data_IF_241331660940
#
_entry.id   IF_241331660940
#
_cell.length_a   1.000
_cell.length_b   1.000
_cell.length_c   1.000
_cell.angle_alpha   90.00
_cell.angle_beta   90.00
_cell.angle_gamma   90.00
#
_symmetry.space_group_name_H-M   'P 1'
#
loop_
_entity.id
_entity.type
_entity.pdbx_description
1 polymer ?
#
# COMPACT_ATOMS: atom_id res chain seq x y z
N UNK A 1 -14.28 80.18 -55.34
CA UNK A 1 -13.85 78.98 -55.35
C UNK A 1 -14.30 78.68 -53.75
N UNK A 2 -15.15 77.95 -53.63
CA UNK A 2 -15.59 76.33 -54.08
C UNK A 2 -14.89 75.31 -54.11
N UNK A 3 -14.95 74.38 -53.44
CA UNK A 3 -15.01 73.02 -53.50
C UNK A 3 -13.87 72.60 -51.62
N UNK A 4 -15.51 71.53 -51.10
CA UNK A 4 -14.63 70.07 -51.11
C UNK A 4 -15.33 68.97 -52.16
N UNK A 5 -15.03 67.90 -51.86
CA UNK A 5 -14.90 67.20 -51.29
C UNK A 5 -13.68 65.56 -51.02
N UNK A 6 -14.55 64.79 -50.34
CA UNK A 6 -13.65 63.30 -50.31
C UNK A 6 -12.48 63.27 -49.77
N UNK A 7 -12.06 61.94 -49.31
CA UNK A 7 -12.93 60.78 -49.07
C UNK A 7 -11.97 59.73 -49.35
N UNK A 8 -12.19 58.57 -48.20
CA UNK A 8 -12.35 57.56 -48.33
C UNK A 8 -11.94 56.42 -46.70
N UNK A 9 -12.93 56.05 -46.37
CA UNK A 9 -12.95 54.54 -45.78
C UNK A 9 -12.01 53.18 -46.35
N UNK A 10 -11.22 53.12 -45.22
CA UNK A 10 -10.52 51.87 -45.79
C UNK A 10 -11.20 50.56 -44.62
N UNK A 11 -12.00 49.92 -44.82
CA UNK A 11 -12.37 48.81 -43.83
C UNK A 11 -11.68 47.78 -44.47
N UNK A 12 -10.97 46.85 -43.83
CA UNK A 12 -10.95 45.21 -43.91
C UNK A 12 -9.82 45.09 -42.54
N UNK A 13 -10.44 44.23 -41.72
CA UNK A 13 -10.65 43.08 -41.09
C UNK A 13 -9.01 42.63 -40.66
N UNK A 14 -8.47 43.03 -39.49
CA UNK A 14 -7.49 41.79 -38.80
C UNK A 14 -8.51 40.93 -38.13
N UNK A 15 -8.39 39.30 -39.04
CA UNK A 15 -8.58 38.37 -38.08
C UNK A 15 -7.97 37.85 -36.99
N UNK A 16 -9.03 37.70 -35.93
CA UNK A 16 -8.09 36.20 -34.85
C UNK A 16 -7.49 35.33 -35.71
N UNK A 17 -6.51 34.98 -35.01
CA UNK A 17 -6.22 33.15 -35.09
C UNK A 17 -6.06 33.06 -33.31
N UNK A 18 -6.94 32.23 -32.96
CA UNK A 18 -6.98 30.84 -32.43
C UNK A 18 -5.26 30.52 -32.31
N UNK A 19 -4.65 30.16 -30.96
CA UNK A 19 -3.74 29.08 -30.49
C UNK A 19 -2.44 29.97 -30.24
N UNK A 20 -1.76 29.34 -28.36
CA UNK A 20 -0.67 29.23 -28.76
C UNK A 20 -0.05 30.60 -27.70
N UNK A 21 0.14 30.52 -26.14
CA UNK A 21 1.15 29.26 -25.38
C UNK A 21 0.46 29.34 -24.27
N UNK A 22 0.24 28.28 -23.59
CA UNK A 22 0.22 27.72 -22.03
C UNK A 22 1.92 27.76 -21.59
N UNK A 23 1.98 28.23 -20.56
CA UNK A 23 3.16 27.68 -19.86
C UNK A 23 3.68 29.22 -19.09
N UNK A 24 3.37 29.79 -17.94
CA UNK A 24 4.35 30.23 -17.28
C UNK A 24 3.55 30.78 -16.04
N UNK A 25 3.36 29.64 -15.29
CA UNK A 25 3.37 30.04 -13.77
C UNK A 25 2.94 28.60 -12.77
N UNK A 26 4.51 27.96 -12.94
CA UNK A 26 4.70 27.08 -11.98
C UNK A 26 5.45 27.69 -10.73
N UNK A 27 5.65 28.55 -10.01
CA UNK A 27 6.55 28.72 -9.21
C UNK A 27 5.85 29.92 -8.13
N UNK A 28 5.75 29.72 -7.09
CA UNK A 28 4.78 30.95 -6.17
C UNK A 28 3.45 31.27 -5.87
N UNK A 29 2.91 30.40 -5.39
CA UNK A 29 1.87 30.16 -4.14
C UNK A 29 1.91 29.29 -3.19
N UNK A 30 3.05 29.35 -2.52
CA UNK A 30 3.08 28.70 -1.15
C UNK A 30 3.51 29.88 0.31
N UNK A 31 2.78 30.77 -0.05
CA UNK A 31 2.17 31.82 1.59
C UNK A 31 0.54 32.12 0.94
N UNK A 32 -0.23 31.95 2.24
CA UNK A 32 -1.48 32.28 2.52
C UNK A 32 -2.31 31.63 1.82
N UNK A 33 -2.76 30.53 2.89
CA UNK A 33 -4.34 30.25 3.34
C UNK A 33 -4.09 29.44 4.92
N UNK A 34 -4.02 29.91 5.98
CA UNK A 34 -4.29 29.74 7.22
C UNK A 34 -5.03 31.02 7.74
N UNK A 35 -6.26 31.16 7.42
CA UNK A 35 -7.24 31.86 8.76
C UNK A 35 -8.88 31.80 7.52
N UNK A 36 -9.65 30.72 8.34
CA UNK A 36 -10.61 30.03 8.10
C UNK A 36 -11.00 29.09 6.92
N UNK A 37 -10.87 27.93 7.45
CA UNK A 37 -11.44 26.65 7.07
C UNK A 37 -9.46 25.59 6.45
N UNK A 38 -10.33 24.53 7.44
CA UNK A 38 -8.94 23.51 7.56
C UNK A 38 -8.20 23.51 6.28
N UNK A 39 -7.12 23.37 5.98
CA UNK A 39 -6.80 22.57 4.61
C UNK A 39 -6.27 21.33 4.93
N UNK A 40 -6.76 20.48 3.59
CA UNK A 40 -6.87 19.25 3.68
C UNK A 40 -6.20 18.31 3.14
N UNK A 41 -5.28 19.26 2.58
CA UNK A 41 -3.72 19.10 2.37
C UNK A 41 -3.12 17.55 3.16
N UNK A 42 -2.39 16.73 2.85
CA UNK A 42 -2.57 15.47 3.69
C UNK A 42 -3.22 14.93 4.57
N UNK A 43 -4.34 15.50 4.56
CA UNK A 43 -5.28 14.81 5.57
C UNK A 43 -5.98 13.55 4.91
N UNK A 44 -6.18 13.47 4.19
CA UNK A 44 -6.51 11.78 3.13
C UNK A 44 -5.77 11.73 2.42
N UNK A 45 -4.70 10.44 2.38
CA UNK A 45 -3.23 9.99 1.97
C UNK A 45 -3.57 8.83 1.07
N UNK A 46 -2.82 8.42 0.09
CA UNK A 46 -2.85 7.46 -0.83
C UNK A 46 -1.97 5.94 0.09
N UNK A 47 -2.65 5.14 0.92
CA UNK A 47 -1.73 4.19 1.90
C UNK A 47 -1.53 2.46 1.47
N UNK A 48 -2.28 2.45 -0.14
CA UNK A 48 -1.63 1.14 -0.54
C UNK A 48 -2.74 0.75 -1.91
N UNK A 49 -1.78 0.23 -2.26
CA UNK A 49 -2.28 0.06 -3.96
C UNK A 49 -2.13 -1.48 -4.50
N UNK A 50 -2.99 -2.12 -4.77
CA UNK A 50 -3.38 -3.45 -5.36
C UNK A 50 -3.61 -3.20 -6.97
N UNK A 51 -2.09 -2.93 -7.53
CA UNK A 51 -2.30 -2.91 -9.37
C UNK A 51 -2.42 -4.47 -9.81
N UNK A 52 -1.78 -5.33 -9.61
CA UNK A 52 -1.90 -6.47 -9.67
C UNK A 52 -1.96 -7.76 -9.75
N UNK A 53 -3.64 -7.84 -9.13
CA UNK A 53 -4.24 -8.56 -8.25
C UNK A 53 -4.22 -10.50 -8.51
N UNK A 54 -3.99 -11.37 -7.80
CA UNK A 54 -3.78 -12.59 -8.37
C UNK A 54 -5.46 -13.35 -8.96
N UNK A 55 -6.16 -12.25 -7.82
CA UNK A 55 -7.41 -13.16 -7.53
C UNK A 55 -8.10 -11.47 -7.23
N UNK A 56 -9.13 -11.11 -7.78
CA UNK A 56 -10.29 -9.89 -7.93
C UNK A 56 -9.80 -8.98 -8.74
N UNK A 57 -10.00 -7.73 -8.61
CA UNK A 57 -9.49 -6.66 -9.62
C UNK A 57 -8.78 -5.87 -8.86
N UNK A 58 -8.40 -4.84 -9.07
CA UNK A 58 -7.67 -3.84 -8.62
C UNK A 58 -8.44 -3.19 -7.25
N UNK A 59 -7.81 -2.58 -6.38
CA UNK A 59 -8.07 -1.32 -5.67
C UNK A 59 -7.01 -0.33 -5.20
N UNK A 60 -7.34 0.78 -4.70
CA UNK A 60 -6.67 1.40 -3.98
C UNK A 60 -7.25 1.98 -2.24
N UNK A 61 -6.62 1.66 -1.40
CA UNK A 61 -6.48 2.26 -0.19
C UNK A 61 -6.25 4.12 0.12
N UNK A 62 -7.33 4.40 0.63
CA UNK A 62 -7.08 5.49 1.34
C UNK A 62 -7.08 5.63 2.87
N UNK A 63 -5.90 6.37 3.45
CA UNK A 63 -6.11 6.36 5.14
C UNK A 63 -6.51 8.11 5.31
N UNK A 64 -7.71 8.19 6.43
CA UNK A 64 -7.46 9.62 6.75
C UNK A 64 -6.08 9.53 8.10
N UNK A 65 -5.20 10.35 7.91
CA UNK A 65 -4.42 10.58 8.64
C UNK A 65 -4.56 11.91 9.79
N UNK A 66 -5.37 12.30 9.38
CA UNK A 66 -5.77 13.51 10.13
C UNK A 66 -6.41 13.00 11.52
N UNK A 67 -6.48 13.89 12.44
CA UNK A 67 -7.43 13.90 13.63
C UNK A 67 -8.82 14.77 13.68
N UNK A 68 -9.35 14.84 12.37
CA UNK A 68 -10.53 14.68 11.77
C UNK A 68 -10.95 14.30 10.54
N UNK A 69 -12.12 14.05 11.06
CA UNK A 69 -12.87 14.04 9.67
C UNK A 69 -12.26 14.74 7.99
N UNK A 70 -12.73 13.86 7.35
CA UNK A 70 -13.22 14.39 5.99
C UNK A 70 -13.90 13.74 4.98
N UNK A 71 -14.93 14.98 4.59
CA UNK A 71 -15.73 14.80 3.40
C UNK A 71 -15.00 14.68 2.24
N UNK A 72 -15.06 13.57 1.33
CA UNK A 72 -14.51 13.03 -0.07
C UNK A 72 -15.54 13.32 -1.16
N UNK A 73 -16.37 14.04 -0.83
CA UNK A 73 -17.72 14.48 -1.84
C UNK A 73 -16.22 14.85 -2.95
N UNK A 74 -16.94 15.03 -4.36
CA UNK A 74 -16.19 15.49 -5.61
C UNK A 74 -14.29 15.24 -5.47
N UNK A 75 -14.12 14.61 -4.42
CA UNK A 75 -12.74 14.55 -4.61
C UNK A 75 -12.24 13.31 -5.87
N UNK A 76 -11.13 13.18 -6.91
CA UNK A 76 -10.69 12.62 -7.83
C UNK A 76 -9.84 12.08 -7.32
N UNK A 77 -9.85 11.13 -7.99
CA UNK A 77 -7.86 9.78 -7.71
C UNK A 77 -7.91 10.09 -9.67
N UNK A 78 -6.53 11.10 -9.78
CA UNK A 78 -6.36 10.98 -11.23
C UNK A 78 -4.97 10.12 -11.53
N UNK A 79 -5.03 9.55 -12.99
CA UNK A 79 -3.78 8.70 -13.33
C UNK A 79 -2.74 9.84 -14.85
N UNK A 80 -1.88 9.03 -15.09
CA UNK A 80 -1.01 10.16 -15.81
C UNK A 80 -1.21 10.33 -16.97
N UNK A 81 -2.69 10.19 -17.56
CA UNK A 81 -3.53 10.08 -18.45
C UNK A 81 -4.40 11.18 -18.53
N UNK A 82 -4.61 11.43 -17.34
CA UNK A 82 -6.01 12.81 -17.40
C UNK A 82 -7.04 11.60 -17.62
N UNK A 83 -6.84 10.26 -16.92
CA UNK A 83 -8.43 9.95 -16.99
C UNK A 83 -8.53 9.72 -14.95
N UNK A 84 -9.56 9.73 -14.72
CA UNK A 84 -9.76 9.84 -13.34
C UNK A 84 -11.43 8.83 -12.59
N UNK A 85 -10.88 8.72 -11.80
CA UNK A 85 -11.77 8.25 -11.25
C UNK A 85 -13.09 9.20 -9.87
N UNK A 86 -14.12 9.20 -9.68
CA UNK A 86 -14.63 10.30 -9.08
C UNK A 86 -14.75 9.56 -7.38
N UNK A 87 -14.45 9.98 -6.36
CA UNK A 87 -14.50 9.05 -5.27
C UNK A 87 -15.83 9.15 -4.49
N UNK A 88 -16.82 10.25 -4.79
CA UNK A 88 -18.10 10.42 -4.36
C UNK A 88 -18.93 11.76 -4.87
N UNK A 89 -19.70 11.53 -5.52
CA UNK A 89 -20.77 12.45 -6.03
C UNK A 89 -21.80 12.86 -5.21
N UNK A 90 -21.75 12.54 -3.69
CA UNK A 90 -22.60 13.22 -2.21
C UNK A 90 -21.72 12.99 -1.14
N UNK A 91 -21.99 13.62 -0.34
CA UNK A 91 -21.27 13.93 0.92
C UNK A 91 -20.81 12.58 1.44
N UNK A 92 -19.84 11.90 1.48
CA UNK A 92 -18.86 10.69 1.95
C UNK A 92 -18.12 11.38 3.12
N UNK A 93 -18.13 11.30 4.56
CA UNK A 93 -17.45 11.44 5.53
C UNK A 93 -16.54 10.68 5.64
N UNK A 94 -15.15 10.52 5.87
CA UNK A 94 -14.04 9.64 6.58
C UNK A 94 -13.70 10.04 7.65
N UNK A 95 -14.03 9.20 9.01
CA UNK A 95 -13.28 10.04 10.07
C UNK A 95 -11.69 9.69 10.39
N UNK A 96 -11.30 10.38 11.79
CA UNK A 96 -9.98 9.85 11.48
C UNK A 96 -9.44 8.63 12.04
N UNK A 97 -8.06 8.03 11.36
CA UNK A 97 -7.61 6.87 11.37
C UNK A 97 -8.89 6.26 10.66
N UNK A 98 -9.14 6.08 9.64
CA UNK A 98 -10.10 5.71 9.00
C UNK A 98 -10.14 5.12 7.85
N UNK A 99 -9.95 3.88 7.01
CA UNK A 99 -9.52 3.88 5.77
C UNK A 99 -11.06 3.63 5.09
N UNK A 100 -10.48 3.66 3.60
CA UNK A 100 -11.19 4.08 2.47
C UNK A 100 -10.74 3.35 1.37
N UNK A 101 -11.77 1.94 1.14
CA UNK A 101 -11.04 0.85 -0.06
C UNK A 101 -11.84 2.01 -1.77
N UNK A 102 -11.48 2.13 -2.52
CA UNK A 102 -11.74 2.14 -4.37
C UNK A 102 -11.17 0.90 -5.09
N UNK A 103 -12.69 0.35 -4.82
CA UNK A 103 -12.49 -0.95 -6.19
C UNK A 103 -12.79 -0.79 -6.82
N UNK A 104 -12.14 -2.15 -8.11
CA UNK A 104 -12.71 -1.59 -9.30
C UNK A 104 -13.72 -2.09 -9.65
N UNK A 105 -14.40 -3.43 -8.93
CA UNK A 105 -15.93 -3.43 -9.11
C UNK A 105 -16.69 -4.50 -7.86
N UNK A 106 -17.53 -4.54 -7.81
CA UNK A 106 -18.38 -4.99 -7.00
C UNK A 106 -17.76 -6.45 -6.40
N UNK A 107 -17.03 -7.61 -7.20
CA UNK A 107 -17.10 -8.93 -6.90
C UNK A 107 -15.16 -8.25 -6.05
N UNK A 108 -14.86 -7.18 -6.57
CA UNK A 108 -13.76 -7.70 -6.25
C UNK A 108 -14.10 -6.94 -4.28
N UNK A 109 -14.68 -5.82 -4.38
CA UNK A 109 -15.31 -5.65 -3.20
C UNK A 109 -15.66 -6.58 -2.02
N UNK A 110 -16.73 -7.59 -2.55
CA UNK A 110 -17.11 -8.60 -1.45
C UNK A 110 -15.89 -9.86 -1.42
N UNK A 111 -14.64 -10.15 -1.88
CA UNK A 111 -13.53 -10.58 -2.50
C UNK A 111 -12.62 -10.27 -0.99
N UNK A 112 -12.75 -8.67 -0.87
CA UNK A 112 -11.93 -8.15 0.15
C UNK A 112 -12.24 -8.72 1.88
N UNK A 113 -13.01 -8.65 1.76
CA UNK A 113 -13.97 -9.59 3.40
C UNK A 113 -13.52 -8.48 4.22
N UNK A 114 -13.97 -7.14 3.95
CA UNK A 114 -13.55 -6.08 4.98
C UNK A 114 -14.58 -6.11 6.37
N UNK A 115 -14.05 -5.52 7.15
CA UNK A 115 -14.63 -5.30 8.54
C UNK A 115 -15.69 -4.30 8.13
N UNK A 116 -17.08 -4.31 8.51
CA UNK A 116 -18.50 -3.37 8.46
C UNK A 116 -18.03 -1.73 9.08
N UNK A 117 -16.89 -1.60 9.35
CA UNK A 117 -16.56 0.04 9.50
C UNK A 117 -15.57 0.38 8.37
N UNK A 118 -15.17 -0.06 7.22
CA UNK A 118 -14.42 0.14 6.45
C UNK A 118 -15.23 0.57 4.91
N UNK A 119 -15.25 1.77 4.93
CA UNK A 119 -15.84 2.32 4.15
C UNK A 119 -15.21 1.93 2.35
N UNK A 120 -16.21 1.32 1.40
CA UNK A 120 -15.95 0.60 0.42
C UNK A 120 -16.80 1.33 -0.91
N UNK A 121 -15.85 2.03 -1.67
CA UNK A 121 -16.69 2.73 -2.90
C UNK A 121 -16.55 1.98 -3.84
N UNK A 122 -17.19 1.59 -5.49
CA UNK A 122 -16.79 1.04 -6.29
C UNK A 122 -17.36 2.45 -7.30
N UNK A 123 -16.06 2.75 -7.83
CA UNK A 123 -16.38 3.91 -8.91
C UNK A 123 -17.27 3.49 -10.43
N UNK A 124 -17.80 4.57 -10.76
CA UNK A 124 -18.52 4.08 -11.98
C UNK A 124 -17.20 4.24 -12.99
N UNK A 125 -16.66 5.56 -12.54
CA UNK A 125 -15.32 6.09 -14.38
C UNK A 125 -13.67 5.20 -13.12
N UNK A 126 -14.08 3.52 -13.16
CA UNK A 126 -12.71 2.93 -12.44
C UNK A 126 -11.90 3.27 -13.56
N UNK A 127 -10.72 4.08 -13.24
CA UNK A 127 -9.35 3.88 -14.18
C UNK A 127 -8.27 3.22 -13.48
N UNK A 128 -8.09 2.25 -14.85
CA UNK A 128 -7.32 0.65 -14.30
C UNK A 128 -5.97 1.24 -13.84
N UNK A 129 -5.02 0.18 -12.93
CA UNK A 129 -3.53 0.68 -12.40
C UNK A 129 -2.89 0.06 -13.62
N UNK A 130 -2.03 1.05 -13.92
CA UNK A 130 -0.57 0.28 -14.75
C UNK A 130 -0.19 -0.82 -14.18
N UNK A 131 0.31 -1.96 -14.58
CA UNK A 131 0.89 -3.04 -13.89
C UNK A 131 2.68 -2.62 -13.63
N UNK A 132 2.63 -2.09 -14.86
CA UNK A 132 4.69 -1.78 -15.13
C UNK A 132 4.52 -0.76 -14.50
N UNK A 133 3.90 0.07 -13.67
CA UNK A 133 3.77 1.64 -12.83
C UNK A 133 3.14 2.89 -13.50
N UNK A 134 2.81 3.50 -12.95
CA UNK A 134 1.87 4.82 -12.50
C UNK A 134 2.34 5.54 -12.15
N UNK A 135 1.82 6.85 -12.63
CA UNK A 135 1.82 8.22 -11.53
C UNK A 135 -0.08 8.23 -11.01
N UNK A 136 -0.31 8.25 -9.49
CA UNK A 136 -1.54 8.88 -9.44
C UNK A 136 -1.51 10.04 -8.49
N UNK A 137 -2.65 10.92 -9.10
CA UNK A 137 -2.61 11.82 -7.59
C UNK A 137 -4.15 11.96 -7.12
N UNK A 138 -4.10 12.21 -5.54
CA UNK A 138 -5.39 12.44 -4.95
C UNK A 138 -5.79 13.87 -5.34
N UNK A 139 -6.86 14.16 -5.51
CA UNK A 139 -7.05 16.13 -5.80
C UNK A 139 -8.66 16.00 -4.76
N UNK A 140 -8.55 17.22 -4.24
CA UNK A 140 -9.66 17.63 -3.51
C UNK A 140 -10.86 18.06 -4.27
N UNK A 141 -11.84 17.83 -3.54
CA UNK A 141 -13.29 19.49 -4.36
C UNK A 141 -12.85 20.23 -5.66
N UNK A 142 -11.93 20.96 -4.99
CA UNK A 142 -11.13 22.23 -5.54
C UNK A 142 -9.95 21.87 -6.85
N UNK A 143 -9.72 20.61 -6.81
CA UNK A 143 -8.76 20.60 -7.94
C UNK A 143 -7.33 20.61 -7.25
N UNK A 144 -6.95 20.86 -5.86
CA UNK A 144 -5.74 20.98 -5.03
C UNK A 144 -5.59 19.35 -4.90
N UNK A 145 -4.24 18.99 -5.27
CA UNK A 145 -3.53 17.87 -4.72
C UNK A 145 -3.38 17.74 -3.38
N UNK A 146 -3.90 16.28 -2.77
CA UNK A 146 -3.39 16.34 -1.51
C UNK A 146 -2.70 15.40 -1.12
N UNK A 147 -2.47 14.83 -2.57
CA UNK A 147 -1.33 13.05 -1.82
C UNK A 147 -1.01 12.74 -3.48
N UNK A 148 -0.01 12.00 -3.59
CA UNK A 148 0.29 11.39 -4.72
C UNK A 148 1.35 10.47 -4.61
N UNK A 149 1.32 9.32 -5.33
CA UNK A 149 2.27 8.46 -5.59
C UNK A 149 3.26 8.20 -6.94
N UNK A 150 4.11 7.64 -7.22
CA UNK A 150 4.74 7.44 -8.57
C UNK A 150 5.27 5.33 -7.96
N UNK A 151 4.65 4.64 -8.88
CA UNK A 151 5.07 3.44 -8.90
C UNK A 151 5.62 2.92 -10.15
N UNK A 152 6.33 1.99 -10.28
CA UNK A 152 6.73 0.81 -11.83
C UNK A 152 8.09 0.51 -11.51
N UNK A 153 9.20 1.97 -10.62
CA UNK A 153 10.77 1.34 -11.43
C UNK A 153 11.02 0.64 -9.62
N UNK A 154 10.22 0.47 -8.30
CA UNK A 154 10.07 0.06 -7.83
C UNK A 154 10.69 -1.63 -7.50
N UNK A 155 11.97 -2.01 -7.16
CA UNK A 155 12.10 -3.41 -6.76
C UNK A 155 11.32 -4.41 -6.05
N UNK A 156 10.60 -5.61 -5.89
CA UNK A 156 10.43 -6.44 -5.27
C UNK A 156 8.46 -6.67 -5.33
N UNK A 157 8.11 -5.50 -6.40
CA UNK A 157 6.76 -5.95 -6.85
C UNK A 157 6.47 -7.13 -7.24
N UNK A 158 5.16 -7.76 -6.62
CA UNK A 158 5.27 -9.19 -7.20
C UNK A 158 3.41 -9.43 -6.86
N UNK A 159 2.94 -10.15 -8.23
CA UNK A 159 1.81 -10.35 -8.69
C UNK A 159 0.63 -10.84 -6.83
N UNK A 160 -0.36 -10.63 -6.80
CA UNK A 160 -1.12 -10.82 -5.82
C UNK A 160 -0.30 -9.93 -4.78
N UNK A 161 -0.13 -8.81 -4.17
CA UNK A 161 0.52 -8.13 -3.51
C UNK A 161 0.41 -7.07 -3.56
N UNK A 162 -0.17 -6.60 -2.86
CA UNK A 162 -0.26 -4.96 -2.91
C UNK A 162 0.64 -4.05 -2.33
N UNK A 163 0.87 -2.66 -2.98
CA UNK A 163 2.09 -1.87 -2.55
C UNK A 163 1.95 -0.61 -1.13
N UNK A 164 2.33 -1.12 -0.19
CA UNK A 164 1.85 -0.43 0.89
C UNK A 164 3.24 0.63 1.20
N UNK A 165 2.47 1.94 1.74
CA UNK A 165 3.28 3.38 2.46
C UNK A 165 3.96 3.25 3.86
N UNK A 166 4.56 3.10 4.01
CA UNK A 166 5.15 2.37 5.43
C UNK A 166 4.89 3.38 6.25
N UNK A 167 4.81 5.30 5.97
CA UNK A 167 4.54 6.08 6.92
C UNK A 167 3.73 7.10 6.21
N UNK A 168 2.78 7.00 6.72
CA UNK A 168 1.37 8.00 6.25
C UNK A 168 1.38 9.60 6.17
N UNK A 169 2.41 9.64 7.33
CA UNK A 169 2.72 11.08 7.34
C UNK A 169 4.01 11.68 6.63
N UNK A 170 5.01 10.76 5.95
CA UNK A 170 6.16 10.91 5.36
C UNK A 170 5.35 10.75 3.47
N UNK A 171 5.85 11.91 2.56
CA UNK A 171 5.44 12.24 1.82
C UNK A 171 5.50 10.84 0.68
N UNK A 172 3.92 10.67 -0.12
CA UNK A 172 3.66 9.51 -1.17
C UNK A 172 4.66 9.61 -2.47
N UNK A 173 5.39 10.57 -2.57
CA UNK A 173 6.27 10.84 -3.46
C UNK A 173 7.87 10.02 -3.28
N UNK A 174 7.82 10.13 -1.83
CA UNK A 174 9.03 9.49 -1.20
C UNK A 174 9.40 7.91 -1.60
N UNK A 175 9.68 7.58 -2.78
CA UNK A 175 10.20 6.18 -3.12
C UNK A 175 10.78 5.15 -1.83
N UNK A 176 11.40 5.71 -1.00
CA UNK A 176 11.79 4.79 0.38
C UNK A 176 10.45 4.69 1.52
N UNK A 177 9.23 5.67 1.15
CA UNK A 177 8.08 5.04 1.63
C UNK A 177 6.96 4.40 1.31
N UNK A 178 7.73 3.25 0.50
CA UNK A 178 6.69 1.98 0.14
C UNK A 178 7.47 0.94 0.07
N UNK A 179 6.65 -0.61 -0.20
CA UNK A 179 7.52 -1.52 -0.41
C UNK A 179 6.03 -2.82 -0.67
N UNK A 180 6.96 -4.05 -0.94
CA UNK A 180 5.81 -4.70 -0.94
C UNK A 180 4.84 -5.10 0.19
N UNK A 181 3.72 -5.53 0.51
CA UNK A 181 2.98 -5.88 1.63
C UNK A 181 3.60 -7.54 2.09
N UNK A 182 3.50 -7.32 3.33
CA UNK A 182 4.40 -8.29 3.66
C UNK A 182 3.06 -9.70 4.78
N UNK A 183 1.87 -9.14 4.06
CA UNK A 183 1.03 -9.90 5.04
C UNK A 183 0.92 -11.24 4.04
N UNK A 184 0.49 -12.41 4.76
CA UNK A 184 0.36 -13.77 4.08
C UNK A 184 -0.63 -13.48 2.83
N UNK A 185 -1.84 -12.50 2.97
CA UNK A 185 -2.94 -12.75 2.18
C UNK A 185 -2.28 -11.52 0.98
N UNK A 186 -1.53 -11.15 1.43
CA UNK A 186 -1.06 -10.42 0.10
C UNK A 186 -1.54 -8.54 -0.16
N UNK A 187 -2.55 -8.70 1.30
CA UNK A 187 -3.18 -6.95 1.30
C UNK A 187 -3.04 -6.58 2.96
N UNK A 188 -3.03 -5.50 3.22
CA UNK A 188 -3.42 -5.21 4.60
C UNK A 188 -4.96 -3.90 4.81
N UNK A 189 -5.85 -4.16 3.16
CA UNK A 189 -7.12 -3.46 3.02
C UNK A 189 -7.83 -3.47 4.29
N UNK A 190 -8.36 -2.02 4.62
CA UNK A 190 -8.87 -1.88 5.82
C UNK A 190 -8.39 -1.91 7.16
N UNK A 191 -6.92 -1.73 6.95
CA UNK A 191 -5.97 -2.31 8.15
C UNK A 191 -4.72 -1.32 8.30
N UNK A 192 -4.18 -1.71 9.59
CA UNK A 192 -2.97 -0.85 9.68
C UNK A 192 -1.80 -1.67 8.72
N UNK A 193 -1.24 -0.83 7.90
CA UNK A 193 0.15 -2.01 6.85
C UNK A 193 1.21 -2.34 7.89
N UNK A 194 1.37 -3.67 7.28
CA UNK A 194 2.25 -4.74 7.55
C UNK A 194 3.77 -4.34 7.76
N UNK A 195 4.44 -3.07 6.60
CA UNK A 195 5.30 -2.09 6.70
C UNK A 195 5.78 -1.13 8.22
N UNK A 196 4.29 -0.69 8.54
CA UNK A 196 4.99 0.60 10.03
C UNK A 196 5.66 -0.29 10.49
N UNK A 197 6.47 1.01 11.07
CA UNK A 197 7.84 0.39 11.56
C UNK A 197 7.63 0.10 12.86
N UNK A 198 8.07 -1.01 13.57
CA UNK A 198 7.78 -0.64 15.31
C UNK A 198 8.88 0.32 16.01
N UNK A 199 7.96 1.17 16.42
CA UNK A 199 8.87 1.97 17.46
C UNK A 199 9.98 1.65 18.38
N UNK A 200 11.18 2.18 18.44
CA UNK A 200 12.25 2.26 19.25
C UNK A 200 13.17 0.93 18.41
N UNK A 201 14.66 1.03 18.81
CA UNK A 201 15.80 0.09 18.61
C UNK A 201 15.31 -1.68 19.02
N UNK A 202 14.56 -1.83 18.26
CA UNK A 202 14.21 -3.44 18.57
C UNK A 202 15.08 -4.87 17.35
N UNK A 203 15.39 -5.34 18.66
CA UNK A 203 15.70 -7.27 18.67
C UNK A 203 15.18 -7.47 17.50
N UNK A 204 16.10 -8.36 16.24
CA UNK A 204 14.52 -9.19 15.57
C UNK A 204 14.70 -10.31 16.67
N UNK A 205 12.78 -10.45 16.56
CA UNK A 205 12.50 -11.81 17.79
C UNK A 205 11.57 -12.81 16.85
N UNK A 206 11.64 -13.96 17.02
CA UNK A 206 10.36 -14.97 16.30
C UNK A 206 9.88 -15.79 17.98
N UNK A 207 8.98 -15.76 17.53
CA UNK A 207 7.92 -16.77 18.40
C UNK A 207 7.08 -17.53 17.69
N UNK A 208 6.87 -18.82 18.47
CA UNK A 208 5.62 -19.89 17.31
C UNK A 208 4.20 -20.37 18.48
N UNK A 209 3.26 -20.54 17.71
CA UNK A 209 2.10 -20.61 18.73
C UNK A 209 0.96 -21.50 17.84
N UNK A 210 0.17 -22.10 18.08
CA UNK A 210 0.55 -23.06 19.39
C UNK A 210 1.91 -23.72 19.18
N UNK A 211 2.64 -23.98 20.27
CA UNK A 211 3.85 -24.72 20.66
C UNK A 211 3.46 -25.32 21.95
N UNK A 212 3.65 -26.95 22.46
CA UNK A 212 3.54 -27.51 20.94
C UNK A 212 2.26 -28.00 20.33
N UNK A 213 2.54 -28.26 18.77
CA UNK A 213 1.54 -28.45 17.98
C UNK A 213 1.40 -30.22 17.31
N UNK A 214 0.53 -30.79 16.98
CA UNK A 214 0.14 -32.41 16.49
C UNK A 214 -0.19 -32.37 15.09
N UNK A 215 0.69 -32.85 13.98
CA UNK A 215 0.71 -32.16 12.47
C UNK A 215 0.35 -33.40 12.22
N UNK A 216 0.08 -34.49 13.11
CA UNK A 216 -0.42 -35.88 12.50
C UNK A 216 -1.75 -35.71 12.86
N UNK A 217 -2.76 -34.53 13.31
CA UNK A 217 -3.79 -34.82 13.40
C UNK A 217 -4.71 -33.35 12.94
N UNK A 218 -3.52 -32.35 11.93
CA UNK A 218 -3.92 -31.25 10.75
C UNK A 218 -3.79 -30.12 11.37
N UNK A 219 -3.39 -30.02 12.87
CA UNK A 219 -2.82 -28.94 13.72
C UNK A 219 -1.78 -28.02 12.49
N UNK A 220 -1.73 -26.65 12.95
CA UNK A 220 -0.49 -26.13 12.38
C UNK A 220 -0.09 -25.16 13.67
N UNK A 221 1.21 -24.52 13.25
CA UNK A 221 1.83 -23.33 14.17
C UNK A 221 2.01 -22.60 13.22
N UNK A 222 1.58 -21.08 13.59
CA UNK A 222 1.98 -19.68 13.16
C UNK A 222 3.19 -19.22 13.82
N UNK A 223 4.61 -18.86 12.78
CA UNK A 223 5.48 -18.28 13.35
C UNK A 223 5.46 -16.94 13.02
N UNK A 224 5.57 -16.05 14.10
CA UNK A 224 5.77 -14.65 14.01
C UNK A 224 6.49 -14.30 14.64
N UNK A 225 7.09 -12.56 13.71
CA UNK A 225 7.94 -12.27 13.85
C UNK A 225 7.71 -11.02 13.72
N UNK A 226 9.08 -10.08 14.96
CA UNK A 226 9.13 -8.54 14.90
C UNK A 226 10.69 -8.35 14.19
N UNK A 227 10.36 -7.39 13.16
CA UNK A 227 11.65 -6.93 12.31
C UNK A 227 12.12 -5.82 12.80
N UNK A 228 13.91 -5.39 12.76
CA UNK A 228 13.81 -3.78 13.03
C UNK A 228 13.66 -3.09 12.12
N UNK A 229 13.42 -3.60 10.42
CA UNK A 229 13.76 -3.22 9.49
C UNK A 229 11.87 -3.11 8.97
N UNK A 230 11.58 -1.79 8.36
CA UNK A 230 10.34 -1.77 7.84
C UNK A 230 9.80 -2.31 6.04
N UNK A 231 11.29 -2.74 5.82
CA UNK A 231 11.24 -3.64 4.29
C UNK A 231 12.53 -4.73 4.45
N UNK A 232 12.03 -6.03 4.40
CA UNK A 232 13.10 -7.46 4.59
C UNK A 232 12.64 -8.17 3.43
N UNK A 233 13.80 -9.41 3.27
CA UNK A 233 13.31 -10.57 2.59
C UNK A 233 13.77 -11.28 3.79
N UNK A 234 12.59 -12.13 3.72
CA UNK A 234 12.69 -13.29 5.01
C UNK A 234 12.93 -14.29 4.64
N UNK A 235 13.46 -15.28 5.20
CA UNK A 235 14.32 -16.54 5.08
C UNK A 235 13.86 -17.58 6.28
N UNK A 236 13.31 -18.69 6.40
CA UNK A 236 12.65 -19.42 7.28
C UNK A 236 12.87 -20.72 7.07
N UNK A 237 14.06 -21.41 8.34
CA UNK A 237 14.26 -22.50 8.17
C UNK A 237 13.71 -23.51 9.56
N UNK A 238 13.84 -24.74 9.16
CA UNK A 238 13.23 -25.43 10.68
C UNK A 238 14.74 -26.94 10.64
N UNK A 239 14.60 -26.33 11.42
CA UNK A 239 16.55 -27.69 12.02
C UNK A 239 15.76 -28.62 13.11
N UNK A 240 16.17 -29.82 12.79
CA UNK A 240 16.59 -30.65 13.99
C UNK A 240 17.31 -30.73 15.16
N UNK A 241 16.94 -31.35 16.02
CA UNK A 241 17.80 -31.19 17.63
C UNK A 241 19.35 -31.45 16.98
N UNK A 242 20.11 -31.76 16.08
CA UNK A 242 21.10 -32.37 15.67
C UNK A 242 21.59 -31.21 14.81
N UNK A 243 20.84 -29.64 14.30
CA UNK A 243 21.57 -28.94 13.82
C UNK A 243 21.17 -29.27 11.99
N UNK A 244 20.62 -30.45 11.64
CA UNK A 244 20.62 -30.29 10.31
C UNK A 244 19.11 -30.01 9.70
N UNK A 245 19.73 -28.80 8.84
CA UNK A 245 18.31 -28.37 8.34
C UNK A 245 17.20 -29.87 7.40
N UNK A 246 15.99 -29.55 7.82
CA UNK A 246 14.92 -30.10 7.66
C UNK A 246 13.77 -29.58 6.47
N UNK A 247 13.63 -28.10 6.64
CA UNK A 247 12.31 -27.61 6.32
C UNK A 247 12.77 -25.83 6.00
N UNK A 248 11.96 -25.82 5.38
CA UNK A 248 12.28 -24.44 4.56
C UNK A 248 10.79 -23.77 4.27
N UNK A 249 10.07 -23.37 5.37
CA UNK A 249 8.91 -22.57 5.45
C UNK A 249 8.21 -21.62 4.06
N UNK A 250 9.44 -20.71 4.58
CA UNK A 250 10.16 -19.79 3.25
C UNK A 250 10.93 -19.25 3.07
N UNK A 251 11.09 -18.73 1.45
CA UNK A 251 12.40 -18.54 1.02
C UNK A 251 12.35 -17.46 0.16
N UNK A 252 13.09 -16.30 0.92
CA UNK A 252 13.28 -14.64 0.35
C UNK A 252 11.52 -13.92 0.01
N UNK A 253 11.29 -14.28 1.23
CA UNK A 253 9.72 -13.76 1.01
C UNK A 253 9.78 -12.18 1.44
N UNK A 254 8.47 -11.00 1.01
CA UNK A 254 8.56 -9.87 1.61
C UNK A 254 8.64 -10.09 3.08
N UNK A 255 9.21 -8.98 4.02
CA UNK A 255 8.88 -9.26 5.27
C UNK A 255 8.73 -7.36 5.78
N UNK A 256 7.75 -7.48 6.58
CA UNK A 256 7.73 -6.49 7.34
C UNK A 256 8.06 -5.59 8.85
N UNK A 257 7.84 -4.92 9.70
CA UNK A 257 8.60 -4.94 10.84
C UNK A 257 7.29 -5.36 11.66
N UNK A 258 5.88 -5.43 11.46
CA UNK A 258 4.92 -6.13 12.24
C UNK A 258 4.31 -7.68 11.50
N UNK A 259 4.98 -8.46 10.18
CA UNK A 259 4.60 -9.16 9.47
C UNK A 259 6.37 -9.60 9.00
N UNK A 260 6.14 -10.92 8.68
CA UNK A 260 4.88 -12.06 8.22
C UNK A 260 4.40 -12.75 9.55
N UNK A 261 3.21 -13.44 9.57
CA UNK A 261 2.92 -14.09 10.16
C UNK A 261 3.00 -15.62 9.23
N UNK A 262 3.67 -16.79 9.38
CA UNK A 262 3.76 -17.40 8.59
C UNK A 262 3.14 -18.77 9.18
N UNK A 263 2.60 -19.58 8.45
CA UNK A 263 1.67 -20.70 8.76
C UNK A 263 2.83 -22.01 8.53
N UNK A 264 3.13 -22.87 9.35
CA UNK A 264 3.93 -24.32 9.64
C UNK A 264 2.97 -25.18 9.79
N UNK A 265 2.83 -26.46 9.17
CA UNK A 265 2.25 -28.12 9.43
C UNK A 265 3.14 -28.81 9.62
N UNK A 266 4.29 -28.39 10.12
CA UNK A 266 5.30 -29.60 10.81
C UNK A 266 5.91 -30.66 9.59
N UNK A 267 6.01 -29.97 8.04
CA UNK A 267 6.34 -30.73 7.07
C UNK A 267 7.50 -30.45 6.60
N UNK A 268 8.36 -31.09 6.53
CA UNK A 268 9.95 -30.93 5.20
C UNK A 268 10.00 -30.51 4.32
N UNK A 269 11.43 -30.23 3.30
CA UNK A 269 11.21 -29.85 1.97
C UNK A 269 10.61 -31.13 0.91
N UNK A 270 10.33 -32.25 1.59
CA UNK A 270 9.88 -33.64 0.53
C UNK A 270 8.13 -33.16 1.16
N UNK A 271 7.78 -32.36 1.52
CA UNK A 271 6.67 -32.26 1.96
C UNK A 271 5.89 -33.76 3.24
N UNK A 272 7.16 -34.75 3.44
CA UNK A 272 6.99 -35.36 4.75
C UNK A 272 6.55 -35.00 6.05
N UNK A 273 5.90 -35.33 6.89
CA UNK A 273 5.29 -34.93 8.18
C UNK A 273 6.68 -35.22 8.74
N UNK A 274 7.20 -34.30 9.74
CA UNK A 274 8.48 -34.33 10.47
C UNK A 274 8.30 -35.17 11.96
N UNK A 275 9.32 -36.14 12.10
CA UNK A 275 8.59 -36.55 13.90
C UNK A 275 8.17 -36.06 14.86
N UNK A 276 7.65 -36.98 15.75
CA UNK A 276 7.31 -36.37 17.37
C UNK A 276 8.75 -35.90 17.80
N UNK A 277 9.20 -34.35 17.63
CA UNK A 277 10.38 -34.30 18.65
C UNK A 277 10.19 -32.60 18.55
N UNK A 278 11.59 -31.93 19.14
CA UNK A 278 12.25 -30.43 19.28
C UNK A 278 12.82 -29.81 17.76
N UNK A 279 11.93 -29.10 17.37
CA UNK A 279 13.26 -28.58 16.42
C UNK A 279 13.78 -26.94 16.73
N UNK A 280 14.29 -26.30 15.20
CA UNK A 280 14.23 -25.42 16.03
C UNK A 280 13.95 -24.39 14.85
N UNK A 281 13.21 -23.60 14.72
CA UNK A 281 12.75 -22.11 13.63
C UNK A 281 14.04 -21.43 13.66
N UNK A 282 14.58 -21.20 12.92
CA UNK A 282 15.81 -20.28 12.44
C UNK A 282 15.44 -19.51 11.14
N UNK A 283 15.38 -17.77 11.78
CA UNK A 283 15.08 -17.02 10.68
C UNK A 283 16.08 -16.33 10.49
N UNK A 284 16.10 -15.64 8.93
CA UNK A 284 17.47 -14.24 8.34
C UNK A 284 16.37 -13.60 7.65
N UNK A 285 16.42 -12.26 8.04
CA UNK A 285 15.68 -11.34 7.92
C UNK A 285 16.60 -10.32 7.13
N UNK A 286 16.49 -9.93 5.58
CA UNK A 286 18.01 -9.16 5.23
C UNK A 286 17.49 -7.60 4.84
N UNK A 287 17.46 -6.38 5.55
CA UNK A 287 16.85 -5.31 5.23
C UNK A 287 17.55 -4.80 3.60
N UNK A 288 16.27 -4.41 2.74
CA UNK A 288 16.34 -4.49 1.62
C UNK A 288 17.37 -2.99 0.80
N UNK A 289 17.11 -2.00 1.86
CA UNK A 289 17.74 -1.01 1.88
C UNK A 289 19.59 -0.59 2.15
N UNK A 290 19.47 -1.42 3.55
CA UNK A 290 20.83 -1.41 4.23
C UNK A 290 21.85 -2.64 3.75
N UNK A 291 20.58 -3.92 3.19
CA UNK A 291 21.58 -4.69 3.03
C UNK A 291 22.04 -5.55 4.28
N UNK A 292 21.90 -5.29 5.55
CA UNK A 292 21.71 -5.96 6.66
C UNK A 292 20.93 -7.09 7.31
N UNK A 293 21.92 -7.99 7.62
CA UNK A 293 21.26 -9.49 8.19
C UNK A 293 20.98 -8.95 9.31
N UNK A 294 19.57 -9.65 9.86
CA UNK A 294 19.26 -9.67 11.45
C UNK A 294 18.93 -10.71 11.23
N UNK A 295 19.50 -11.72 12.23
CA UNK A 295 18.90 -13.24 12.40
C UNK A 295 18.46 -13.21 13.91
N UNK A 296 17.39 -14.66 13.93
CA UNK A 296 16.58 -14.65 15.36
C UNK A 296 16.19 -16.40 15.59
N UNK A 297 15.90 -16.98 16.48
CA UNK A 297 15.55 -18.59 16.65
C UNK A 297 14.55 -18.65 17.46
N UNK A 298 14.03 -19.57 17.54
CA UNK A 298 12.67 -20.03 18.77
C UNK A 298 12.83 -21.78 18.75
N UNK A 299 12.82 -22.73 19.94
CA UNK A 299 12.09 -23.62 19.44
C UNK A 299 10.72 -24.28 19.35
N UNK A 300 10.65 -25.19 18.55
CA UNK A 300 9.29 -25.65 18.20
C UNK A 300 9.42 -26.92 18.34
N UNK A 301 8.11 -27.64 19.09
CA UNK A 301 8.16 -28.77 19.43
C UNK A 301 6.82 -29.36 18.89
N UNK A 302 6.94 -30.68 17.77
CA UNK A 302 5.56 -31.46 17.29
C UNK A 302 5.18 -32.21 18.82
N UNK A 303 4.39 -32.62 18.95
CA UNK A 303 3.51 -33.16 20.20
C UNK A 303 2.54 -33.79 19.88
N UNK A 304 2.37 -35.24 20.68
CA UNK A 304 0.89 -35.71 20.64
C UNK A 304 0.43 -35.23 21.81
N UNK A 305 -1.21 -35.15 22.16
CA UNK A 305 -1.48 -34.71 23.51
C UNK A 305 -0.64 -35.28 25.01
N UNK A 306 -0.30 -34.27 25.22
CA UNK A 306 0.19 -34.83 27.06
C UNK A 306 -1.16 -34.86 27.55
N UNK A 307 -1.21 -35.76 28.20
CA UNK A 307 -2.23 -36.45 29.15
C UNK A 307 -2.32 -35.65 30.66
#
# INVERSE_FOLDING_TARGET
MYGTPSGSMNRMSEKEPVARSIRLAWRAVIVAYIIEGFSSVGALVINEIMPAPNDGGEWIELFNEAQTSVDIKDWRLTDASDNYSLLASRDRVIGPGSYLIMAEDSATAEKLDLDSTTIILVPADWSPLNNEGDHLWLADAGGLVADQIEYGSDAGRVAGRSWERIDAHSPGLEHDNWGPCADFNGHTAGRANSLIPLAGHIKATVSVSPNPFNPYRGEVTVISFSLPAAVSRLTVYIYDAAGRRVGKPAVNIPAGSRSPLLTWDGRDDNDDLLPIGRYIVYAEAVDERSGKVHSTRCTVVLADRLK
#
